data_IF_330889339483
#
_entry.id   IF_330889339483
#
_cell.length_a   1.000
_cell.length_b   1.000
_cell.length_c   1.000
_cell.angle_alpha   90.00
_cell.angle_beta   90.00
_cell.angle_gamma   90.00
#
_symmetry.space_group_name_H-M   'P 1'
#
loop_
_entity.id
_entity.type
_entity.pdbx_description
1 polymer ?
#
# COMPACT_ATOMS: atom_id res chain seq x y z
N UNK A 1 22.36 -4.44 -4.56
CA UNK A 1 22.54 -3.30 -4.39
C UNK A 1 21.40 -2.74 -3.58
N UNK A 2 22.35 -1.97 -2.84
CA UNK A 2 21.34 -1.71 -1.82
C UNK A 2 20.19 -0.80 -1.89
N UNK A 3 19.10 -0.36 -1.59
CA UNK A 3 18.59 0.99 -1.75
C UNK A 3 18.99 2.01 -0.97
N UNK A 4 19.72 1.58 0.06
CA UNK A 4 20.49 2.78 0.62
C UNK A 4 21.14 4.28 -0.42
N UNK A 5 22.01 3.42 -0.88
CA UNK A 5 22.92 3.82 -2.09
C UNK A 5 22.26 4.45 -3.39
N UNK A 6 21.08 4.47 -3.67
CA UNK A 6 20.34 5.16 -4.55
C UNK A 6 19.89 6.78 -3.59
N UNK A 7 19.24 6.09 -2.65
CA UNK A 7 18.66 7.67 -1.67
C UNK A 7 20.19 7.95 -1.41
N UNK A 8 21.04 7.78 -1.02
CA UNK A 8 22.18 8.53 -0.94
C UNK A 8 23.21 9.20 -2.39
N UNK A 9 22.83 9.11 -3.01
CA UNK A 9 23.37 9.13 -4.55
C UNK A 9 22.01 10.33 -5.15
N UNK A 10 20.99 10.43 -4.70
CA UNK A 10 20.34 11.20 -4.86
C UNK A 10 19.96 12.57 -4.17
N UNK A 11 20.15 12.22 -2.95
CA UNK A 11 20.74 13.45 -1.51
C UNK A 11 21.76 14.13 -2.15
N UNK A 12 22.48 13.36 -2.52
CA UNK A 12 24.42 14.17 -2.86
C UNK A 12 24.01 15.30 -4.24
N UNK A 13 23.31 14.46 -5.05
CA UNK A 13 22.71 15.47 -6.28
C UNK A 13 21.81 16.21 -5.78
N UNK A 14 20.84 16.29 -4.80
CA UNK A 14 20.08 17.47 -4.36
C UNK A 14 20.92 18.62 -4.16
N UNK A 15 21.93 18.32 -3.27
CA UNK A 15 22.65 19.44 -2.27
C UNK A 15 23.73 19.54 -3.55
N UNK A 16 24.11 19.13 -4.40
CA UNK A 16 25.14 20.13 -5.23
C UNK A 16 24.47 20.82 -6.59
N UNK A 17 23.42 20.44 -6.49
CA UNK A 17 22.09 21.25 -7.21
C UNK A 17 22.10 22.46 -6.74
N UNK A 18 21.37 22.30 -5.53
CA UNK A 18 21.70 23.54 -4.63
C UNK A 18 22.43 24.10 -4.48
N UNK A 19 23.88 24.22 -4.33
CA UNK A 19 24.72 24.83 -4.47
C UNK A 19 25.17 26.03 -5.57
N UNK A 20 24.95 24.95 -7.23
CA UNK A 20 24.73 25.06 -8.45
C UNK A 20 24.33 26.43 -8.65
N UNK A 21 22.91 26.08 -8.11
CA UNK A 21 21.30 27.07 -8.44
C UNK A 21 22.23 28.16 -7.53
N UNK A 22 22.49 28.14 -6.15
CA UNK A 22 23.02 29.50 -5.28
C UNK A 22 23.97 30.42 -5.92
N UNK A 23 24.95 29.47 -6.23
CA UNK A 23 26.20 30.13 -6.64
C UNK A 23 25.83 31.43 -8.73
N UNK A 24 24.61 30.34 -9.28
CA UNK A 24 24.22 31.49 -10.13
C UNK A 24 23.70 32.37 -10.19
N UNK A 25 22.86 32.34 -8.74
CA UNK A 25 21.78 33.23 -8.08
C UNK A 25 22.77 34.19 -7.63
N UNK A 26 24.02 34.27 -7.24
CA UNK A 26 24.80 35.39 -6.21
C UNK A 26 25.22 36.25 -7.48
N UNK A 27 25.26 36.00 -8.44
CA UNK A 27 25.85 37.06 -9.84
C UNK A 27 24.66 37.86 -10.39
N UNK A 28 25.67 39.06 -10.30
CA UNK A 28 24.73 39.94 -10.55
C UNK A 28 24.62 40.44 -12.24
N UNK A 29 25.38 39.66 -13.03
CA UNK A 29 25.14 40.18 -14.76
C UNK A 29 25.64 38.45 -15.37
N UNK A 30 24.48 37.76 -15.25
CA UNK A 30 24.60 36.04 -15.48
C UNK A 30 24.43 36.21 -17.16
N UNK A 31 24.56 35.73 -18.24
CA UNK A 31 24.13 35.24 -19.20
C UNK A 31 22.58 34.63 -19.72
N UNK A 32 22.06 35.09 -20.70
CA UNK A 32 21.08 34.31 -20.42
C UNK A 32 21.58 32.26 -20.65
N UNK A 33 22.43 31.94 -21.61
CA UNK A 33 22.25 30.52 -21.53
C UNK A 33 22.62 30.43 -19.85
N UNK A 34 23.32 30.75 -19.20
CA UNK A 34 23.72 30.17 -17.66
C UNK A 34 22.43 30.57 -16.97
N UNK A 35 21.62 31.49 -16.92
CA UNK A 35 19.88 31.53 -16.74
C UNK A 35 19.56 30.00 -16.84
N UNK A 36 19.08 29.67 -18.23
CA UNK A 36 18.72 28.49 -18.77
C UNK A 36 19.37 27.49 -17.94
N UNK A 37 20.59 26.96 -17.88
CA UNK A 37 21.31 26.28 -16.84
C UNK A 37 20.54 25.96 -15.85
N UNK A 38 20.92 27.11 -15.03
CA UNK A 38 20.30 27.50 -13.68
C UNK A 38 18.38 26.99 -13.28
N UNK A 39 17.85 27.07 -14.25
CA UNK A 39 16.25 27.18 -14.16
C UNK A 39 16.46 25.29 -14.56
N UNK A 40 16.94 24.41 -15.52
CA UNK A 40 17.16 23.47 -15.77
C UNK A 40 17.39 22.30 -14.63
N UNK A 41 18.62 23.00 -14.08
CA UNK A 41 19.40 22.62 -12.57
C UNK A 41 18.04 22.71 -11.39
N UNK A 42 17.13 23.93 -11.36
CA UNK A 42 16.47 24.02 -10.66
C UNK A 42 15.39 22.83 -10.77
N UNK A 43 14.72 22.49 -12.08
CA UNK A 43 13.56 21.57 -12.34
C UNK A 43 14.08 20.41 -11.89
N UNK A 44 15.68 20.14 -12.05
CA UNK A 44 16.00 18.60 -11.84
C UNK A 44 16.46 18.33 -10.36
N UNK A 45 16.87 19.09 -9.80
CA UNK A 45 16.75 19.36 -8.24
C UNK A 45 15.19 19.29 -7.53
N UNK A 46 14.45 19.82 -8.36
CA UNK A 46 12.84 19.80 -7.79
C UNK A 46 12.55 18.49 -8.25
N UNK A 47 12.87 17.67 -8.99
CA UNK A 47 12.38 16.31 -9.39
C UNK A 47 13.34 15.75 -8.51
N UNK A 48 14.39 15.47 -8.51
CA UNK A 48 15.10 14.96 -7.31
C UNK A 48 15.13 14.76 -5.86
N UNK A 49 14.56 15.93 -5.50
CA UNK A 49 13.70 16.06 -4.18
C UNK A 49 12.22 15.34 -4.05
N UNK A 50 11.66 15.22 -4.93
CA UNK A 50 10.45 14.22 -5.18
C UNK A 50 10.47 13.03 -4.73
N UNK A 51 11.90 12.57 -5.66
CA UNK A 51 12.36 11.15 -5.52
C UNK A 51 12.44 10.77 -4.06
N UNK A 52 13.72 11.55 -3.49
CA UNK A 52 14.29 11.63 -2.48
C UNK A 52 12.99 11.51 -1.32
N UNK A 53 11.88 12.30 -1.07
CA UNK A 53 10.90 12.41 -0.27
C UNK A 53 9.92 11.11 -0.48
N UNK A 54 9.47 10.28 -1.99
CA UNK A 54 9.02 9.10 -1.59
C UNK A 54 10.06 7.70 -1.65
N UNK A 55 11.60 7.83 -1.88
CA UNK A 55 12.58 6.83 -1.27
C UNK A 55 12.76 6.61 0.27
N UNK A 56 12.28 7.54 0.49
CA UNK A 56 12.41 8.05 2.01
C UNK A 56 11.32 7.01 2.76
N UNK A 57 9.94 7.72 2.16
CA UNK A 57 8.98 7.05 2.49
C UNK A 57 8.57 5.50 2.82
N UNK A 58 9.34 5.13 1.44
CA UNK A 58 9.51 3.90 1.18
C UNK A 58 10.46 3.21 2.04
N UNK A 59 11.20 3.50 2.40
CA UNK A 59 12.39 3.09 3.79
C UNK A 59 11.77 3.25 4.81
N UNK A 60 11.14 3.74 5.28
CA UNK A 60 10.50 4.09 6.65
C UNK A 60 9.08 3.20 6.77
N UNK A 61 8.26 2.57 5.75
CA UNK A 61 7.59 1.50 5.56
C UNK A 61 8.01 0.62 6.29
N UNK A 62 7.16 -0.50 6.23
CA UNK A 62 7.15 -2.13 6.86
C UNK A 62 7.73 -3.13 5.70
N UNK A 63 8.03 -2.41 4.51
CA UNK A 63 8.46 -2.84 3.59
C UNK A 63 9.79 -2.98 3.33
N UNK A 64 10.60 -3.19 4.37
CA UNK A 64 12.02 -2.95 4.48
C UNK A 64 13.11 -4.13 2.98
N UNK A 65 12.53 -5.13 2.84
CA UNK A 65 12.81 -6.25 1.87
C UNK A 65 12.11 -6.41 0.83
N UNK A 66 11.49 -5.74 -0.05
CA UNK A 66 10.95 -5.79 -0.91
C UNK A 66 11.45 -5.56 -1.91
N UNK A 67 12.49 -6.02 -2.59
CA UNK A 67 13.25 -5.36 -3.82
C UNK A 67 12.75 -4.80 -4.77
N UNK A 68 12.60 -3.61 -5.30
CA UNK A 68 11.87 -2.64 -5.38
C UNK A 68 12.05 -3.26 -7.65
N UNK A 69 10.98 -3.48 -7.97
CA UNK A 69 10.51 -4.35 -8.77
C UNK A 69 10.35 -3.25 -10.33
N UNK A 70 11.21 -3.56 -11.66
CA UNK A 70 10.90 -2.51 -12.76
C UNK A 70 12.17 -2.03 -12.79
N UNK A 71 13.28 -1.75 -11.78
CA UNK A 71 14.33 -1.18 -11.96
C UNK A 71 15.86 -2.11 -11.84
N UNK A 72 16.46 -2.02 -12.95
CA UNK A 72 17.40 -2.62 -12.93
C UNK A 72 18.55 -2.41 -12.60
N UNK A 73 19.37 -3.61 -12.18
CA UNK A 73 20.88 -2.56 -11.66
C UNK A 73 21.76 -2.16 -12.30
N UNK A 74 21.68 -2.28 -13.69
CA UNK A 74 22.22 -1.42 -14.95
C UNK A 74 21.60 0.03 -14.80
N UNK A 75 20.40 0.11 -14.78
CA UNK A 75 19.58 1.20 -14.83
C UNK A 75 19.95 2.13 -13.62
N UNK A 76 20.00 1.71 -12.41
CA UNK A 76 20.68 2.17 -11.58
C UNK A 76 22.33 2.85 -11.74
N UNK A 77 22.45 2.35 -11.70
CA UNK A 77 24.27 2.44 -11.80
C UNK A 77 24.34 3.71 -13.21
N UNK A 78 23.38 3.23 -13.98
CA UNK A 78 23.70 4.50 -15.07
C UNK A 78 22.81 5.96 -14.41
N UNK A 79 22.33 5.69 -13.61
CA UNK A 79 21.34 7.15 -12.74
C UNK A 79 22.54 7.79 -12.23
N UNK A 80 23.14 6.82 -11.21
CA UNK A 80 24.55 7.34 -10.37
C UNK A 80 25.78 7.68 -11.11
N UNK A 81 25.72 7.20 -12.19
CA UNK A 81 27.07 7.66 -12.94
C UNK A 81 26.96 8.98 -14.07
N UNK A 82 25.46 9.24 -14.37
CA UNK A 82 24.69 10.08 -14.76
C UNK A 82 24.91 11.39 -13.61
N UNK A 83 24.58 11.17 -12.33
CA UNK A 83 24.36 12.33 -10.91
C UNK A 83 25.84 12.53 -11.13
N UNK A 84 26.76 11.49 -10.92
CA UNK A 84 28.01 11.86 -10.14
C UNK A 84 29.02 12.58 -11.20
N UNK A 85 28.61 12.62 -13.06
CA UNK A 85 29.04 13.28 -13.77
C UNK A 85 28.60 14.78 -13.97
N UNK A 86 27.54 14.86 -13.68
CA UNK A 86 26.51 16.26 -13.34
C UNK A 86 26.71 17.12 -12.29
N UNK A 87 27.18 16.07 -11.09
CA UNK A 87 27.93 17.06 -9.67
C UNK A 87 29.37 17.21 -10.15
N UNK A 88 30.06 16.67 -10.59
CA UNK A 88 31.66 17.06 -10.99
C UNK A 88 31.54 18.20 -12.12
N UNK A 89 30.53 18.04 -12.71
CA UNK A 89 31.20 19.30 -14.07
C UNK A 89 30.20 20.15 -13.40
N UNK A 90 29.49 20.52 -13.18
CA UNK A 90 28.51 21.61 -11.88
C UNK A 90 29.97 22.34 -11.11
N UNK A 91 30.38 21.22 -10.51
CA UNK A 91 31.44 21.74 -9.36
C UNK A 91 32.25 22.02 -9.98
N UNK A 92 32.82 21.76 -11.60
CA UNK A 92 34.44 21.95 -12.06
C UNK A 92 33.86 23.37 -13.06
N UNK A 93 32.36 23.62 -12.99
CA UNK A 93 31.99 25.10 -14.36
C UNK A 93 32.06 26.10 -12.72
N UNK A 94 31.53 25.71 -11.63
CA UNK A 94 31.29 26.76 -10.21
C UNK A 94 32.70 26.92 -10.17
N UNK A 95 34.04 26.21 -10.08
CA UNK A 95 35.21 26.63 -9.74
C UNK A 95 36.29 27.06 -10.80
N UNK A 96 35.70 27.51 -11.97
CA UNK A 96 36.44 27.20 -13.55
C UNK A 96 36.17 28.71 -13.28
N UNK A 97 34.76 29.49 -12.79
CA UNK A 97 33.79 30.95 -12.76
C UNK A 97 34.24 31.30 -11.46
N UNK A 98 34.58 30.77 -10.59
CA UNK A 98 35.40 31.03 -9.47
C UNK A 98 36.34 31.45 -8.96
N UNK A 99 37.63 31.06 -9.85
CA UNK A 99 38.70 31.21 -10.17
C UNK A 99 39.05 32.37 -10.87
N UNK A 100 39.22 33.43 -9.78
CA UNK A 100 39.88 34.92 -9.68
C UNK A 100 40.50 35.57 -10.93
N UNK A 101 40.40 36.23 -12.11
CA UNK A 101 41.41 36.69 -12.31
C UNK A 101 42.32 37.59 -10.97
N UNK A 102 43.31 37.86 -10.83
CA UNK A 102 44.19 38.58 -9.87
C UNK A 102 43.53 40.10 -9.35
N UNK A 103 42.74 40.78 -10.26
CA UNK A 103 42.25 42.00 -10.15
C UNK A 103 40.35 42.14 -9.68
N UNK A 104 39.87 40.99 -9.20
CA UNK A 104 38.48 41.23 -9.08
C UNK A 104 37.87 41.66 -7.71
N UNK A 105 39.03 41.58 -6.63
CA UNK A 105 38.39 41.29 -5.22
C UNK A 105 38.24 42.89 -4.69
N UNK A 106 37.89 43.63 -5.46
CA UNK A 106 37.80 45.05 -4.45
C UNK A 106 36.26 45.47 -3.69
N UNK A 107 35.31 44.29 -4.33
CA UNK A 107 34.09 44.53 -3.29
C UNK A 107 33.57 43.33 -3.57
N UNK A 108 32.69 43.18 -2.92
CA UNK A 108 32.29 41.53 -2.33
C UNK A 108 31.14 40.50 -3.06
N UNK A 109 31.19 41.16 -4.43
CA UNK A 109 30.30 40.49 -5.36
C UNK A 109 30.59 39.42 -6.30
N UNK A 110 30.82 38.78 -6.80
CA UNK A 110 31.86 37.83 -7.38
C UNK A 110 31.11 38.15 -8.63
N UNK A 111 32.25 38.51 -9.79
CA UNK A 111 32.40 39.11 -10.84
C UNK A 111 33.09 38.20 -11.86
N UNK A 112 32.11 37.15 -12.74
CA UNK A 112 33.01 36.76 -14.15
C UNK A 112 32.84 37.61 -15.48
N UNK A 113 34.30 37.71 -16.23
CA UNK A 113 34.82 38.39 -17.01
C UNK A 113 33.72 37.66 -18.46
N UNK A 114 33.54 38.39 -19.13
CA UNK A 114 32.62 38.32 -20.52
C UNK A 114 33.77 36.91 -21.54
N UNK A 115 34.97 37.36 -21.04
CA UNK A 115 35.79 35.62 -21.59
C UNK A 115 35.79 34.59 -21.36
N UNK A 116 35.41 34.93 -20.13
CA UNK A 116 35.47 33.37 -19.18
C UNK A 116 33.99 33.07 -18.93
N UNK A 117 32.79 33.63 -18.98
CA UNK A 117 31.24 33.25 -19.98
C UNK A 117 31.82 32.44 -21.26
N UNK A 118 31.84 33.46 -22.45
CA UNK A 118 31.99 32.88 -23.48
C UNK A 118 33.24 31.04 -23.75
N UNK A 119 33.93 31.56 -23.31
CA UNK A 119 34.49 30.06 -22.91
C UNK A 119 34.01 28.84 -22.59
N UNK A 120 33.23 29.36 -21.42
CA UNK A 120 32.23 28.02 -20.79
C UNK A 120 30.97 27.55 -21.48
N UNK A 121 30.76 28.21 -22.37
CA UNK A 121 29.28 28.71 -23.32
C UNK A 121 28.89 27.35 -23.53
N UNK A 122 30.22 26.21 -24.37
CA UNK A 122 29.99 25.02 -24.75
C UNK A 122 29.70 24.02 -23.80
N UNK A 123 30.27 24.18 -22.46
CA UNK A 123 30.29 23.60 -21.24
C UNK A 123 28.95 23.60 -20.57
N UNK A 124 28.28 24.82 -20.31
CA UNK A 124 26.78 25.41 -20.34
C UNK A 124 26.20 24.60 -20.71
N UNK A 125 25.72 24.43 -22.19
CA UNK A 125 25.11 24.03 -23.11
C UNK A 125 25.08 22.47 -22.95
N UNK A 126 26.40 21.69 -23.36
CA UNK A 126 26.38 20.48 -22.78
C UNK A 126 25.95 20.03 -20.98
N UNK A 127 25.70 20.44 -20.24
CA UNK A 127 25.31 20.11 -18.87
C UNK A 127 24.09 20.51 -19.26
N UNK A 128 23.40 21.48 -19.30
CA UNK A 128 22.07 21.65 -19.88
C UNK A 128 21.56 20.48 -20.54
N UNK A 129 22.18 20.11 -21.39
CA UNK A 129 21.42 19.05 -21.95
C UNK A 129 21.78 17.42 -21.47
N UNK A 130 22.66 17.26 -20.63
CA UNK A 130 23.00 16.02 -19.47
C UNK A 130 21.93 16.42 -18.64
N UNK A 131 21.43 17.32 -17.82
CA UNK A 131 20.58 17.59 -16.88
C UNK A 131 19.32 17.42 -17.02
N UNK A 132 19.09 18.03 -18.58
CA UNK A 132 17.32 17.30 -18.91
C UNK A 132 17.20 15.85 -19.23
N UNK A 133 18.44 15.07 -19.89
CA UNK A 133 18.09 14.02 -20.63
C UNK A 133 17.94 13.42 -18.95
N UNK A 134 18.90 13.58 -18.30
CA UNK A 134 18.62 12.76 -16.70
C UNK A 134 17.91 12.98 -16.07
N UNK A 135 17.00 13.96 -15.85
CA UNK A 135 15.65 14.85 -15.69
C UNK A 135 14.29 13.96 -16.23
N UNK A 136 14.45 13.82 -17.36
CA UNK A 136 13.59 13.01 -17.88
C UNK A 136 13.68 11.40 -17.72
N UNK A 137 15.02 11.16 -17.48
CA UNK A 137 15.66 9.62 -17.27
C UNK A 137 15.20 9.03 -15.86
N UNK A 138 15.27 9.84 -15.03
CA UNK A 138 14.74 10.03 -13.22
C UNK A 138 13.31 9.77 -13.48
N UNK A 139 12.48 11.03 -14.14
CA UNK A 139 10.80 11.24 -14.04
C UNK A 139 10.47 9.82 -14.51
N UNK A 140 10.60 8.99 -15.65
CA UNK A 140 10.52 8.09 -16.24
C UNK A 140 10.49 6.95 -15.38
N UNK A 141 11.71 6.50 -14.25
CA UNK A 141 12.06 5.54 -13.74
C UNK A 141 11.47 5.72 -12.82
N UNK A 142 11.13 6.78 -12.19
CA UNK A 142 10.49 7.17 -10.90
C UNK A 142 8.94 6.98 -11.25
N UNK A 143 8.58 6.96 -12.44
CA UNK A 143 6.57 6.87 -12.77
C UNK A 143 6.90 5.16 -12.82
N UNK A 144 7.59 4.46 -13.63
CA UNK A 144 7.63 2.92 -13.22
C UNK A 144 7.93 2.60 -11.90
N UNK A 145 8.65 3.05 -11.00
CA UNK A 145 8.31 2.12 -9.91
C UNK A 145 7.45 2.59 -9.44
N UNK A 146 6.90 3.93 -8.88
CA UNK A 146 5.20 4.12 -8.11
C UNK A 146 4.24 3.43 -8.84
N UNK A 147 4.15 3.10 -10.14
CA UNK A 147 3.52 2.55 -11.23
C UNK A 147 3.39 0.91 -10.75
N UNK A 148 4.38 0.37 -10.49
CA UNK A 148 4.49 -1.22 -9.66
C UNK A 148 4.25 -1.02 -8.43
N UNK A 149 4.61 -0.50 -7.63
CA UNK A 149 3.76 -0.63 -5.93
C UNK A 149 2.36 -0.63 -5.74
N UNK A 150 1.79 0.64 -6.50
CA UNK A 150 0.37 0.40 -7.22
C UNK A 150 -0.19 -0.91 -7.23
N UNK A 151 0.16 -1.38 -8.44
CA UNK A 151 -0.27 -2.78 -8.98
C UNK A 151 -0.06 -3.46 -8.07
N UNK A 152 0.92 -3.78 -7.35
CA UNK A 152 1.39 -4.93 -5.76
C UNK A 152 0.25 -4.89 -4.98
N UNK A 153 0.02 -3.43 -4.43
CA UNK A 153 -1.25 -3.46 -3.57
C UNK A 153 -2.64 -3.96 -3.90
N UNK A 154 -3.13 -3.65 -4.94
CA UNK A 154 -4.01 -3.82 -5.51
C UNK A 154 -3.97 -5.09 -5.20
N UNK A 155 -2.94 -6.23 -5.86
CA UNK A 155 -2.77 -7.61 -5.68
C UNK A 155 -2.87 -7.77 -4.54
N UNK A 156 -2.41 -7.31 -3.43
CA UNK A 156 -2.72 -7.73 -1.96
C UNK A 156 -3.93 -7.72 -1.63
N UNK A 157 -4.63 -6.71 -1.92
CA UNK A 157 -5.80 -6.51 -1.45
C UNK A 157 -6.43 -7.88 -1.91
N UNK A 158 -6.46 -7.88 -3.82
CA UNK A 158 -7.08 -8.58 -4.33
C UNK A 158 -7.05 -10.36 -3.46
N UNK A 159 -5.85 -10.69 -3.15
CA UNK A 159 -5.67 -12.09 -2.60
C UNK A 159 -5.87 -11.87 -1.79
N UNK A 160 -5.71 -10.95 -0.60
CA UNK A 160 -6.98 -10.90 0.51
C UNK A 160 -8.81 -11.04 0.57
N UNK A 161 -9.41 -10.91 -0.61
CA UNK A 161 -10.39 -11.03 -0.94
C UNK A 161 -10.42 -12.28 -1.18
N UNK A 162 -9.72 -12.78 -2.01
CA UNK A 162 -10.09 -14.24 -2.23
C UNK A 162 -9.75 -15.25 -1.07
N UNK A 163 -8.84 -14.70 -0.32
CA UNK A 163 -8.84 -15.46 1.13
C UNK A 163 -9.82 -15.58 1.90
N UNK A 164 -10.25 -14.47 2.17
CA UNK A 164 -12.00 -14.05 2.32
C UNK A 164 -12.67 -14.80 2.19
N UNK A 165 -13.40 -14.66 1.07
CA UNK A 165 -14.28 -15.36 0.41
C UNK A 165 -14.24 -16.53 0.55
N UNK A 166 -13.17 -17.33 0.23
CA UNK A 166 -12.76 -19.14 0.48
C UNK A 166 -13.16 -19.40 2.29
N UNK A 167 -12.41 -18.77 2.97
CA UNK A 167 -13.03 -18.40 4.20
C UNK A 167 -14.54 -18.88 4.67
N UNK A 168 -15.06 -17.70 4.06
CA UNK A 168 -16.66 -17.58 4.16
C UNK A 168 -17.21 -18.92 3.58
N UNK A 169 -17.05 -19.33 2.27
CA UNK A 169 -17.26 -20.33 1.65
C UNK A 169 -17.14 -21.83 2.62
N UNK A 170 -16.25 -21.86 2.73
CA UNK A 170 -15.93 -23.12 3.44
C UNK A 170 -16.62 -22.87 5.77
N UNK A 171 -16.85 -21.91 5.78
CA UNK A 171 -17.77 -21.69 6.78
C UNK A 171 -19.08 -22.45 7.03
N UNK A 172 -19.85 -21.70 5.70
CA UNK A 172 -20.79 -21.56 5.40
C UNK A 172 -21.56 -23.28 4.91
N UNK A 173 -20.81 -24.08 4.27
CA UNK A 173 -20.06 -25.09 3.77
C UNK A 173 -19.96 -26.30 5.21
N UNK A 174 -19.47 -25.66 6.25
CA UNK A 174 -20.04 -26.80 7.64
C UNK A 174 -20.93 -26.44 8.52
N UNK A 175 -21.67 -24.67 8.49
CA UNK A 175 -22.69 -24.73 9.12
C UNK A 175 -23.93 -25.10 8.22
N UNK A 176 -23.78 -25.63 7.09
CA UNK A 176 -24.95 -26.49 6.30
C UNK A 176 -24.95 -28.26 6.73
N UNK A 177 -23.53 -28.45 6.71
CA UNK A 177 -23.07 -29.66 7.04
C UNK A 177 -23.53 -30.08 8.62
N UNK A 178 -23.56 -29.33 9.33
CA UNK A 178 -24.18 -29.06 10.72
C UNK A 178 -25.66 -29.26 10.90
N UNK A 179 -25.88 -28.35 10.41
CA UNK A 179 -27.61 -28.32 10.30
C UNK A 179 -27.96 -29.93 9.60
N UNK A 180 -27.63 -30.65 8.71
CA UNK A 180 -27.50 -31.74 7.89
C UNK A 180 -27.51 -33.00 9.43
N UNK A 181 -26.46 -32.66 9.61
CA UNK A 181 -25.87 -33.76 10.80
C UNK A 181 -27.44 -33.40 12.31
N UNK A 182 -28.00 -32.46 12.58
CA UNK A 182 -28.92 -31.93 13.35
C UNK A 182 -30.09 -32.39 12.92
N UNK A 183 -30.73 -32.24 11.89
CA UNK A 183 -31.60 -32.61 11.19
C UNK A 183 -32.07 -34.55 11.03
N UNK A 184 -30.79 -35.03 10.62
CA UNK A 184 -30.90 -36.59 11.19
C UNK A 184 -30.88 -36.98 12.35
N UNK A 185 -30.22 -36.59 13.37
CA UNK A 185 -30.45 -36.75 14.91
C UNK A 185 -32.03 -36.43 15.62
N UNK A 186 -32.49 -35.02 14.73
CA UNK A 186 -33.88 -35.06 14.98
C UNK A 186 -34.93 -36.13 14.52
N UNK A 187 -34.29 -36.64 13.66
CA UNK A 187 -35.29 -37.44 13.19
C UNK A 187 -35.29 -39.16 13.62
N UNK A 188 -33.98 -39.20 14.03
CA UNK A 188 -34.05 -40.00 15.60
C UNK A 188 -35.07 -40.37 15.97
N UNK A 189 -34.41 -39.05 16.52
CA UNK A 189 -35.13 -38.99 18.36
C UNK A 189 -36.75 -38.90 17.88
N UNK A 190 -36.93 -38.25 16.74
CA UNK A 190 -38.63 -38.13 16.74
C UNK A 190 -39.31 -39.79 16.43
N UNK A 191 -38.07 -40.74 15.88
CA UNK A 191 -38.39 -42.33 15.29
C UNK A 191 -38.31 -42.93 16.86
N UNK A 192 -37.94 -42.61 18.08
CA UNK A 192 -37.62 -43.55 19.43
C UNK A 192 -38.90 -42.60 19.99
N UNK A 193 -39.06 -41.77 19.96
CA UNK A 193 -40.58 -41.00 20.66
C UNK A 193 -41.58 -42.15 20.11
N UNK A 194 -41.62 -42.17 19.01
CA UNK A 194 -42.93 -42.57 18.05
C UNK A 194 -42.78 -44.71 18.32
N UNK A 195 -41.46 -45.10 18.56
CA UNK A 195 -41.28 -46.27 19.07
C UNK A 195 -41.96 -46.51 20.54
N UNK A 196 -41.51 -45.14 21.61
CA UNK A 196 -41.84 -45.42 22.86
C UNK A 196 -43.54 -45.45 22.87
N UNK A 197 -44.26 -44.58 22.06
CA UNK A 197 -45.42 -43.97 22.30
C UNK A 197 -46.08 -45.96 21.76
N UNK A 198 -46.03 -46.06 20.87
CA UNK A 198 -46.39 -47.32 19.98
C UNK A 198 -46.16 -48.37 21.34
N UNK A 199 -44.71 -48.73 21.54
CA UNK A 199 -44.97 -49.90 23.35
C UNK A 199 -46.06 -49.67 24.26
N UNK A 200 -45.87 -48.02 24.74
CA UNK A 200 -47.11 -47.79 26.26
C UNK A 200 -48.26 -48.07 25.73
N UNK A 201 -48.82 -47.37 24.55
CA UNK A 201 -50.16 -47.86 23.61
C UNK A 201 -50.54 -49.32 23.77
N UNK A 202 -49.64 -50.06 23.07
CA UNK A 202 -49.46 -51.53 23.47
C UNK A 202 -48.91 -52.58 24.73
N UNK A 203 -48.80 -51.54 25.75
CA UNK A 203 -49.03 -52.19 27.21
C UNK A 203 -50.27 -51.39 27.96
N UNK A 204 -50.91 -50.77 27.15
CA UNK A 204 -52.33 -49.80 27.42
C UNK A 204 -53.07 -50.91 27.22
N UNK A 205 -52.77 -51.44 26.12
CA UNK A 205 -54.38 -52.22 25.71
C UNK A 205 -54.38 -53.41 26.03
N UNK A 206 -52.81 -54.05 26.56
CA UNK A 206 -52.66 -55.13 27.21
C UNK A 206 -53.35 -55.44 28.70
N UNK A 207 -53.34 -54.26 29.35
CA UNK A 207 -53.77 -54.37 30.42
C UNK A 207 -55.52 -54.22 30.95
N UNK A 208 -56.19 -53.47 29.98
CA UNK A 208 -57.40 -53.57 29.76
C UNK A 208 -57.72 -54.53 29.42
N UNK A 209 -56.99 -55.63 28.55
CA UNK A 209 -57.91 -57.07 28.55
C UNK A 209 -57.56 -57.67 30.17
N UNK A 210 -56.96 -57.37 30.86
CA UNK A 210 -56.69 -58.33 32.40
C UNK A 210 -57.68 -57.86 33.40
N UNK A 211 -58.57 -56.68 33.07
CA UNK A 211 -59.43 -56.34 34.36
C UNK A 211 -60.78 -56.72 34.53
N UNK A 212 -61.23 -57.61 35.02
CA UNK A 212 -62.60 -57.99 35.64
C UNK A 212 -63.90 -56.84 35.18
N UNK A 213 -64.38 -57.21 34.66
CA UNK A 213 -65.76 -56.18 34.92
C UNK A 213 -66.53 -56.09 35.86
N UNK A 214 -66.91 -55.27 36.55
CA UNK A 214 -67.30 -54.76 37.85
C UNK A 214 -68.59 -53.36 37.36
N UNK A 215 -69.84 -53.24 37.71
CA UNK A 215 -70.71 -52.40 36.67
C UNK A 215 -70.55 -51.54 37.80
N UNK A 216 -71.08 -50.20 36.99
CA UNK A 216 -72.53 -48.73 37.59
C UNK A 216 -71.93 -47.85 38.68
N UNK A 217 -71.54 -46.56 38.11
CA UNK A 217 -71.81 -45.78 39.76
C UNK A 217 -71.57 -43.98 39.35
N UNK A 218 -72.71 -43.60 38.89
CA UNK A 218 -73.23 -42.02 38.80
C UNK A 218 -72.23 -41.13 40.04
N UNK A 219 -71.29 -39.88 39.32
CA UNK A 219 -71.72 -38.35 39.91
C UNK A 219 -70.70 -37.52 39.15
N UNK A 220 -70.73 -37.08 38.50
CA UNK A 220 -71.34 -35.78 38.60
C UNK A 220 -70.00 -34.42 38.63
N UNK A 221 -70.17 -33.66 37.72
CA UNK A 221 -69.74 -32.16 37.78
C UNK A 221 -68.95 -31.60 38.57
N UNK A 222 -67.85 -30.69 38.29
CA UNK A 222 -67.05 -29.78 38.31
C UNK A 222 -65.62 -29.35 37.18
N UNK A 223 -66.63 -28.32 36.81
CA UNK A 223 -65.61 -26.74 36.34
C UNK A 223 -64.06 -26.85 36.89
N UNK A 224 -63.31 -26.24 35.97
CA UNK A 224 -62.70 -24.81 36.80
C UNK A 224 -61.41 -24.32 35.25
N UNK A 225 -61.46 -23.76 34.86
CA UNK A 225 -60.43 -22.84 34.38
C UNK A 225 -59.35 -23.26 33.50
N UNK A 226 -59.39 -22.33 32.35
CA UNK A 226 -57.93 -21.67 31.53
C UNK A 226 -56.73 -21.36 32.20
N UNK A 227 -55.82 -20.74 31.77
CA UNK A 227 -55.22 -20.77 30.12
C UNK A 227 -53.88 -21.35 29.79
N UNK A 228 -53.93 -21.16 28.18
CA UNK A 228 -52.69 -21.16 27.46
C UNK A 228 -51.59 -20.58 27.50
N UNK A 229 -50.69 -20.57 27.88
CA UNK A 229 -49.62 -19.97 27.72
C UNK A 229 -48.44 -19.84 26.74
N UNK A 230 -49.15 -19.60 25.50
CA UNK A 230 -47.87 -18.91 24.36
C UNK A 230 -46.61 -18.80 24.59
N UNK A 231 -45.21 -19.02 24.47
CA UNK A 231 -43.80 -18.63 24.89
C UNK A 231 -43.18 -18.65 22.88
N UNK A 232 -43.48 -16.85 23.01
CA UNK A 232 -43.38 -16.50 21.90
C UNK A 232 -41.78 -15.91 21.93
N UNK A 233 -40.73 -16.83 21.22
CA UNK A 233 -39.33 -16.74 20.97
C UNK A 233 -38.67 -15.57 20.62
N UNK A 234 -39.22 -14.45 21.06
CA UNK A 234 -38.16 -13.26 20.25
C UNK A 234 -36.69 -13.15 20.13
N UNK A 235 -35.73 -13.71 19.00
CA UNK A 235 -34.55 -12.90 19.35
C UNK A 235 -34.19 -12.09 18.03
N UNK A 236 -34.57 -11.13 18.41
CA UNK A 236 -34.27 -10.16 18.02
C UNK A 236 -32.51 -9.19 18.20
N UNK A 237 -32.03 -9.20 17.05
CA UNK A 237 -30.41 -9.08 17.13
C UNK A 237 -29.92 -7.69 17.69
N UNK A 238 -28.94 -7.75 18.22
CA UNK A 238 -27.85 -6.14 18.75
C UNK A 238 -27.66 -5.97 17.72
N UNK A 239 -27.14 -4.56 17.11
CA UNK A 239 -26.45 -3.50 16.80
C UNK A 239 -24.96 -3.58 17.72
#
# INVERSE_FOLDING_TARGET
>A
MDPLSITTSVIALVQALGVGVKFFSSMRQIPADFCDLSNELTDLQAVAEQVKTSLQEMENGETKNAAVPGITASAIQTLEDDFASIIHELEALCGRLQKSDRHADIVGELRVSKRKWLREKDNVARLRAKASKTKQSLMLRFIALISSQSTRQTKVVLDGQQAFSACFKTMNDRIEAGNAGLRETQSKNNDICASLHRMLAAEATSAELSLPSTPHGQRSNAEVDEPLSSISVHASLRQ
#
